data_IF_791875546590
#
_entry.id   IF_791875546590
#
_cell.length_a   1.000
_cell.length_b   1.000
_cell.length_c   1.000
_cell.angle_alpha   90.00
_cell.angle_beta   90.00
_cell.angle_gamma   90.00
#
_symmetry.space_group_name_H-M   'P 1'
#
loop_
_entity.id
_entity.type
_entity.pdbx_description
1 polymer ?
#
# COMPACT_ATOMS: atom_id res chain seq x y z
N UNK A 1 18.46 -19.40 -9.42
CA UNK A 1 17.15 -19.03 -8.13
C UNK A 1 17.46 -19.07 -7.31
N UNK A 2 16.98 -18.61 -6.28
CA UNK A 2 16.89 -18.35 -5.12
C UNK A 2 15.59 -18.25 -4.76
N UNK A 3 15.56 -19.24 -3.31
CA UNK A 3 13.97 -19.82 -3.03
C UNK A 3 13.90 -18.43 -2.15
N UNK A 4 12.63 -18.07 -2.10
CA UNK A 4 12.01 -16.77 -1.47
C UNK A 4 11.77 -18.15 -0.09
N UNK A 5 11.47 -17.17 1.30
CA UNK A 5 10.51 -17.68 2.56
C UNK A 5 9.87 -18.16 2.13
N UNK A 6 9.33 -19.31 2.17
CA UNK A 6 7.79 -20.18 2.37
C UNK A 6 6.66 -19.40 3.12
N UNK A 7 6.17 -19.27 2.79
CA UNK A 7 4.25 -18.92 3.37
C UNK A 7 4.38 -20.27 4.33
N UNK A 8 4.20 -20.85 5.63
CA UNK A 8 3.82 -21.84 5.98
C UNK A 8 2.19 -21.85 6.05
N UNK A 9 1.34 -21.97 5.49
CA UNK A 9 0.19 -21.95 5.56
C UNK A 9 -0.58 -23.12 6.35
N UNK A 10 -0.48 -23.12 7.73
CA UNK A 10 -0.45 -24.08 8.40
C UNK A 10 -2.07 -24.01 8.78
N UNK A 11 -2.25 -25.15 7.25
CA UNK A 11 -3.76 -25.60 7.76
C UNK A 11 -4.34 -26.06 8.68
N UNK A 12 -5.10 -25.36 9.29
CA UNK A 12 -5.89 -25.69 11.20
C UNK A 12 -6.61 -26.53 10.50
N UNK A 13 -6.51 -27.63 10.54
CA UNK A 13 -8.01 -28.45 10.18
C UNK A 13 -8.77 -28.53 11.55
N UNK A 14 -9.70 -27.43 11.39
CA UNK A 14 -10.36 -27.17 12.84
C UNK A 14 -11.75 -28.56 12.51
N UNK A 15 -11.56 -29.23 13.28
CA UNK A 15 -12.34 -30.83 13.48
C UNK A 15 -13.33 -29.98 13.84
N UNK A 16 -14.29 -29.50 13.75
CA UNK A 16 -16.10 -28.91 14.12
C UNK A 16 -16.39 -30.00 13.76
N UNK A 17 -16.95 -31.26 14.33
CA UNK A 17 -18.03 -32.06 14.68
C UNK A 17 -19.49 -31.45 14.46
N UNK A 18 -19.64 -31.25 13.30
CA UNK A 18 -21.28 -31.33 13.05
C UNK A 18 -21.76 -32.54 11.93
N UNK A 19 -22.71 -33.14 12.63
CA UNK A 19 -23.00 -34.17 12.23
C UNK A 19 -23.83 -34.30 10.89
N UNK A 20 -23.53 -34.90 10.07
CA UNK A 20 -23.94 -34.93 8.43
C UNK A 20 -23.92 -34.94 6.80
N UNK A 21 -22.69 -34.06 6.93
CA UNK A 21 -21.82 -33.73 4.98
C UNK A 21 -20.82 -35.33 5.17
N UNK A 22 -20.95 -35.82 4.12
CA UNK A 22 -19.70 -36.62 3.92
C UNK A 22 -18.59 -35.70 3.49
N UNK A 23 -17.29 -35.95 4.76
CA UNK A 23 -16.21 -35.00 4.46
C UNK A 23 -15.62 -35.49 3.27
N UNK A 24 -15.61 -35.09 2.28
CA UNK A 24 -14.66 -35.58 0.93
C UNK A 24 -13.10 -35.79 1.85
N UNK A 25 -12.88 -36.62 2.11
CA UNK A 25 -11.12 -36.99 2.22
C UNK A 25 -10.44 -37.07 1.05
N UNK A 26 -10.19 -35.70 0.86
CA UNK A 26 -8.55 -35.55 -0.14
C UNK A 26 -7.45 -36.68 0.21
N UNK A 27 -7.35 -37.47 0.11
CA UNK A 27 -6.14 -38.42 0.10
C UNK A 27 -5.44 -38.16 -0.58
N UNK A 28 -5.13 -36.95 -1.32
CA UNK A 28 -4.05 -36.12 -1.75
C UNK A 28 -2.63 -35.78 -1.01
N UNK A 29 -1.56 -35.91 -1.34
CA UNK A 29 -0.72 -35.41 -0.76
C UNK A 29 -0.50 -34.22 -0.96
N UNK A 30 -0.77 -33.13 0.14
CA UNK A 30 -1.35 -31.83 -0.14
C UNK A 30 -0.06 -30.92 -0.02
N UNK A 31 0.84 -30.28 -1.04
CA UNK A 31 2.37 -29.61 -1.00
C UNK A 31 2.31 -28.89 0.62
N UNK A 32 3.43 -29.89 1.38
CA UNK A 32 3.49 -29.53 3.00
C UNK A 32 4.24 -27.55 3.03
N UNK A 33 3.70 -26.68 1.70
CA UNK A 33 3.46 -25.56 1.75
C UNK A 33 3.29 -25.25 0.13
N UNK A 34 2.26 -24.03 0.14
CA UNK A 34 1.62 -23.60 -1.22
C UNK A 34 2.64 -21.88 -1.71
N UNK A 35 3.34 -21.74 -1.94
CA UNK A 35 4.26 -20.59 -2.53
C UNK A 35 3.11 -19.61 -3.27
N UNK A 36 2.57 -18.73 -2.27
CA UNK A 36 1.55 -17.90 -2.65
C UNK A 36 2.37 -16.36 -3.07
N UNK A 37 2.54 -16.01 -4.30
CA UNK A 37 2.75 -14.69 -4.68
C UNK A 37 1.63 -13.33 -4.30
N UNK A 38 1.90 -11.91 -3.67
CA UNK A 38 0.96 -10.78 -3.94
C UNK A 38 2.20 -9.98 -4.37
N UNK A 39 1.51 -8.86 -5.75
CA UNK A 39 1.91 -8.27 -6.04
C UNK A 39 1.57 -7.30 -6.05
N UNK A 40 2.59 -5.71 -5.62
CA UNK A 40 2.18 -4.83 -5.46
C UNK A 40 2.62 -3.90 -6.09
N UNK A 41 1.89 -2.68 -6.71
CA UNK A 41 2.47 -2.02 -7.55
C UNK A 41 2.20 -0.70 -6.54
N UNK A 42 3.37 0.37 -6.39
CA UNK A 42 3.26 1.66 -5.52
C UNK A 42 3.83 2.94 -6.40
N UNK A 43 3.66 4.10 -5.47
CA UNK A 43 3.56 5.63 -6.21
C UNK A 43 4.02 6.08 -4.46
N UNK A 44 4.76 7.43 -4.50
CA UNK A 44 4.66 8.29 -3.29
C UNK A 44 5.30 9.52 -4.25
N UNK A 45 4.99 10.60 -3.23
CA UNK A 45 5.26 11.77 -3.94
C UNK A 45 5.29 12.06 -5.10
N UNK A 46 4.03 12.02 -5.63
CA UNK A 46 3.40 12.51 -6.48
C UNK A 46 3.41 13.57 -7.10
N UNK A 47 3.04 14.88 -5.97
CA UNK A 47 3.21 16.05 -5.81
C UNK A 47 2.24 16.44 -7.13
N UNK A 48 1.40 15.81 -7.51
CA UNK A 48 0.28 16.60 -8.63
C UNK A 48 1.02 16.41 -10.04
N UNK A 49 2.11 15.24 -10.59
CA UNK A 49 2.36 14.98 -11.81
C UNK A 49 1.64 14.15 -11.85
N UNK A 50 0.78 14.95 -13.15
CA UNK A 50 -0.02 13.33 -14.16
C UNK A 50 0.36 13.65 -15.52
N UNK A 51 1.29 14.19 -15.70
CA UNK A 51 1.85 13.98 -17.23
C UNK A 51 2.59 13.76 -17.49
N UNK A 52 4.08 13.23 -18.59
CA UNK A 52 5.35 13.41 -18.98
C UNK A 52 5.50 15.31 -19.14
N UNK A 53 6.56 15.47 -18.11
CA UNK A 53 7.15 17.16 -18.43
C UNK A 53 8.29 16.86 -18.49
N UNK A 54 9.28 17.77 -19.59
CA UNK A 54 10.67 17.92 -20.26
C UNK A 54 11.24 19.18 -19.60
N UNK A 55 12.26 19.08 -18.63
CA UNK A 55 12.72 20.50 -18.41
C UNK A 55 14.56 20.55 -19.40
N UNK A 56 14.60 21.22 -20.33
CA UNK A 56 15.48 20.70 -21.51
C UNK A 56 16.55 21.85 -20.35
N UNK A 57 16.32 22.64 -19.70
CA UNK A 57 17.58 23.29 -18.87
C UNK A 57 18.10 22.44 -18.10
N UNK A 58 17.52 21.64 -17.59
CA UNK A 58 18.25 20.54 -16.84
C UNK A 58 18.36 19.04 -17.33
N UNK A 59 18.18 18.73 -18.20
CA UNK A 59 18.51 17.57 -19.06
C UNK A 59 17.36 17.10 -18.34
N UNK A 60 16.48 16.86 -17.56
CA UNK A 60 15.35 15.87 -16.89
C UNK A 60 13.76 15.73 -17.19
N UNK A 61 13.16 14.58 -17.06
CA UNK A 61 12.41 14.84 -17.46
C UNK A 61 11.32 13.87 -16.56
N UNK A 62 10.17 14.33 -15.88
CA UNK A 62 9.25 13.65 -15.07
C UNK A 62 8.12 12.68 -15.96
N UNK A 63 7.88 12.03 -15.35
CA UNK A 63 6.79 11.23 -15.89
C UNK A 63 5.14 11.49 -15.22
N UNK A 64 4.62 11.26 -15.31
CA UNK A 64 3.08 11.62 -14.79
C UNK A 64 2.32 9.92 -14.94
N UNK A 65 1.08 10.10 -14.63
CA UNK A 65 -0.16 9.19 -14.55
C UNK A 65 0.27 8.06 -15.84
N UNK A 66 0.37 8.83 -17.15
CA UNK A 66 0.73 8.95 -18.56
C UNK A 66 1.76 7.49 -18.56
N UNK A 67 2.90 8.10 -18.11
CA UNK A 67 4.11 7.04 -17.95
C UNK A 67 3.98 5.69 -16.72
N UNK A 68 3.13 5.82 -16.06
CA UNK A 68 2.45 4.48 -14.62
C UNK A 68 2.37 3.98 -15.36
N UNK A 69 0.87 4.59 -16.27
CA UNK A 69 -0.37 3.57 -17.44
C UNK A 69 0.57 2.99 -18.60
N UNK A 70 1.85 3.02 -19.39
CA UNK A 70 2.29 2.04 -19.38
C UNK A 70 3.28 1.23 -18.81
N UNK A 71 3.93 1.52 -17.30
CA UNK A 71 4.22 0.32 -16.65
C UNK A 71 3.41 -0.65 -16.42
N UNK A 72 2.16 -0.24 -15.90
CA UNK A 72 1.24 -0.97 -15.15
C UNK A 72 1.07 -1.70 -16.47
N UNK A 73 0.70 -1.30 -18.01
CA UNK A 73 0.41 -2.24 -19.38
C UNK A 73 1.49 -2.68 -19.33
N UNK A 74 3.12 -3.28 -19.36
CA UNK A 74 3.51 -3.34 -19.54
C UNK A 74 4.28 -4.62 -18.99
N UNK A 75 3.28 -5.07 -17.39
CA UNK A 75 3.76 -5.95 -16.79
C UNK A 75 2.99 -7.17 -17.00
N UNK A 76 2.12 -7.42 -17.86
CA UNK A 76 1.52 -8.07 -18.63
C UNK A 76 0.21 -8.73 -17.62
N UNK A 77 0.44 -8.84 -16.32
CA UNK A 77 -0.84 -8.99 -15.61
C UNK A 77 -0.82 -7.71 -14.20
N UNK A 78 -1.92 -7.33 -14.18
CA UNK A 78 -2.33 -6.75 -13.14
C UNK A 78 -1.39 -6.42 -11.91
N UNK A 79 -1.44 -6.05 -11.20
CA UNK A 79 -0.85 -5.84 -9.65
C UNK A 79 -2.03 -6.43 -9.09
N UNK A 80 -1.92 -7.03 -7.99
CA UNK A 80 -2.72 -7.78 -6.91
C UNK A 80 -3.22 -6.23 -5.95
N UNK A 81 -2.49 -5.46 -5.87
CA UNK A 81 -2.67 -3.57 -4.79
C UNK A 81 -2.20 -2.71 -5.66
N UNK A 82 -2.82 -1.40 -6.18
CA UNK A 82 -2.02 -0.17 -6.47
C UNK A 82 -2.29 0.39 -4.84
N UNK A 83 -1.05 0.79 -4.41
CA UNK A 83 -0.50 1.62 -3.62
C UNK A 83 -0.07 2.73 -3.61
N UNK A 84 -0.41 3.98 -2.70
CA UNK A 84 0.36 5.36 -2.81
C UNK A 84 1.17 5.63 -1.34
N UNK A 85 2.11 6.29 -1.24
CA UNK A 85 2.29 6.44 -0.07
C UNK A 85 2.37 7.46 0.70
N UNK A 86 1.76 8.68 -0.09
CA UNK A 86 1.35 9.92 0.10
C UNK A 86 2.28 10.86 -0.46
N UNK A 87 2.13 12.24 -0.25
CA UNK A 87 2.54 13.64 -0.89
C UNK A 87 1.70 13.47 -2.32
N UNK A 88 0.59 13.48 -2.82
CA UNK A 88 -0.01 12.73 -3.97
C UNK A 88 -0.47 13.67 -4.42
N UNK A 89 -1.38 14.77 -3.56
CA UNK A 89 -2.49 15.95 -4.05
C UNK A 89 -1.82 16.85 -4.03
N UNK A 90 -1.46 17.55 -3.64
CA UNK A 90 -0.24 18.88 -3.76
C UNK A 90 1.36 19.26 -4.23
N UNK A 91 0.85 20.15 -5.14
CA UNK A 91 2.55 20.01 -5.94
C UNK A 91 2.44 21.02 -7.18
N UNK A 92 2.14 20.58 -8.48
CA UNK A 92 1.86 21.11 -9.13
C UNK A 92 0.66 21.48 -9.61
N UNK A 93 0.34 22.56 -10.88
CA UNK A 93 -0.99 23.40 -10.75
C UNK A 93 -1.71 22.55 -11.27
N UNK A 94 -1.90 21.61 -12.03
CA UNK A 94 -3.22 20.77 -12.08
C UNK A 94 -3.48 20.25 -11.07
N UNK A 95 -2.90 19.78 -9.56
CA UNK A 95 -3.47 19.64 -8.48
C UNK A 95 -3.65 20.45 -7.95
N UNK A 96 -3.14 21.56 -7.88
CA UNK A 96 -3.24 22.54 -6.74
C UNK A 96 -4.42 23.35 -7.15
N UNK A 97 -5.00 24.23 -8.34
CA UNK A 97 -5.93 24.25 -8.83
C UNK A 97 -7.04 23.66 -8.57
N UNK A 98 -7.46 22.63 -8.44
CA UNK A 98 -8.39 21.72 -8.11
C UNK A 98 -8.32 21.47 -6.95
N UNK A 99 -7.59 22.06 -5.74
CA UNK A 99 -7.26 21.29 -4.28
C UNK A 99 -7.31 19.93 -4.36
N UNK A 100 -6.71 19.14 -5.01
CA UNK A 100 -6.47 17.82 -4.97
C UNK A 100 -7.23 17.14 -5.81
N UNK A 101 -8.63 17.89 -5.91
CA UNK A 101 -9.61 16.85 -7.00
C UNK A 101 -9.11 16.18 -7.82
N UNK A 102 -8.37 16.58 -8.94
CA UNK A 102 -8.58 15.88 -10.20
C UNK A 102 -7.65 15.07 -10.13
N UNK A 103 -6.20 14.82 -9.11
CA UNK A 103 -5.66 13.95 -8.79
C UNK A 103 -6.33 12.71 -8.74
N UNK A 104 -7.02 12.93 -7.24
CA UNK A 104 -8.07 11.88 -6.89
C UNK A 104 -8.51 11.40 -7.99
N UNK A 105 -9.16 11.84 -8.71
CA UNK A 105 -10.08 11.20 -9.61
C UNK A 105 -8.92 10.41 -10.89
N UNK A 106 -7.71 10.79 -11.34
CA UNK A 106 -7.05 10.26 -11.99
C UNK A 106 -6.57 8.96 -11.06
N UNK A 107 -6.73 9.02 -9.57
CA UNK A 107 -5.89 7.45 -8.80
C UNK A 107 -7.38 6.94 -8.92
N UNK A 108 -8.94 7.34 -8.85
CA UNK A 108 -9.81 5.89 -8.67
C UNK A 108 -10.02 5.70 -10.04
N UNK A 109 -9.56 6.46 -11.45
CA UNK A 109 -10.30 5.96 -12.82
C UNK A 109 -8.89 5.33 -13.23
N UNK A 110 -7.82 5.03 -12.65
CA UNK A 110 -6.34 4.27 -12.89
C UNK A 110 -6.55 2.95 -13.40
N UNK A 111 -7.38 2.89 -14.75
CA UNK A 111 -7.02 1.30 -15.15
C UNK A 111 -8.49 0.98 -14.48
N UNK A 112 -9.16 -0.36 -14.66
CA UNK A 112 -10.49 -0.72 -14.03
C UNK A 112 -10.46 -0.69 -12.58
N UNK A 113 -9.67 -0.61 -11.71
CA UNK A 113 -9.74 -0.93 -10.26
C UNK A 113 -9.37 0.17 -9.35
N UNK A 114 -8.87 1.02 -10.35
CA UNK A 114 -8.06 2.64 -9.69
C UNK A 114 -6.61 1.96 -8.95
N UNK A 115 -7.05 2.77 -7.85
CA UNK A 115 -5.94 2.71 -6.82
C UNK A 115 -6.90 1.76 -5.40
N UNK A 116 -6.05 1.15 -4.36
CA UNK A 116 -6.75 0.56 -3.96
C UNK A 116 -6.77 0.92 -2.65
N UNK A 117 -5.36 2.01 -2.46
CA UNK A 117 -5.43 2.92 -0.78
C UNK A 117 -4.05 3.67 -1.17
N UNK A 118 -4.13 5.00 0.05
CA UNK A 118 -2.94 5.84 0.05
C UNK A 118 -2.76 5.91 1.27
N UNK A 119 -2.09 6.54 1.86
CA UNK A 119 -1.65 7.53 3.12
C UNK A 119 -1.55 9.23 2.94
N UNK A 120 -1.79 10.08 3.60
CA UNK A 120 -1.56 11.48 3.48
C UNK A 120 -0.31 11.87 3.82
N UNK A 121 0.49 12.72 2.88
CA UNK A 121 1.87 12.82 3.11
C UNK A 121 1.80 14.38 3.93
N UNK A 122 2.67 14.78 3.97
CA UNK A 122 2.68 16.14 4.84
C UNK A 122 2.11 17.58 4.20
N UNK A 123 2.74 17.26 2.80
CA UNK A 123 2.45 18.47 1.84
C UNK A 123 0.30 18.11 1.55
N UNK A 124 -0.36 17.12 1.45
CA UNK A 124 -1.81 16.77 1.43
C UNK A 124 -2.45 17.76 2.63
N UNK A 125 -1.97 17.68 3.36
CA UNK A 125 -2.90 18.75 4.57
C UNK A 125 -3.06 20.37 3.81
N UNK A 126 -1.98 20.71 2.95
CA UNK A 126 -2.70 22.16 2.74
C UNK A 126 -3.96 22.66 2.33
N UNK A 127 -4.53 21.35 1.97
CA UNK A 127 -6.23 21.97 1.78
C UNK A 127 -7.12 21.70 3.15
N UNK A 128 -6.35 21.29 4.34
CA UNK A 128 -7.11 21.26 5.19
C UNK A 128 -7.81 19.47 5.75
N UNK A 129 -7.51 19.49 6.82
CA UNK A 129 -8.01 17.96 7.13
C UNK A 129 -9.53 17.12 7.20
N UNK A 130 -10.13 18.11 7.01
CA UNK A 130 -12.06 17.80 6.59
C UNK A 130 -11.88 17.68 4.89
N UNK A 131 -11.07 18.28 3.90
CA UNK A 131 -11.03 18.20 3.21
C UNK A 131 -10.16 16.99 2.54
N UNK A 132 -9.14 16.76 3.38
CA UNK A 132 -8.06 15.56 2.77
C UNK A 132 -8.89 14.43 2.75
N UNK A 133 -9.66 14.14 4.38
CA UNK A 133 -10.31 12.92 4.74
C UNK A 133 -11.39 12.35 3.67
N UNK A 134 -12.20 13.54 3.01
CA UNK A 134 -13.12 13.41 2.54
C UNK A 134 -12.58 13.69 0.84
N UNK A 135 -11.46 12.97 0.36
CA UNK A 135 -10.89 13.74 -0.64
C UNK A 135 -11.17 12.46 -1.53
N UNK A 136 -11.11 11.01 -1.44
CA UNK A 136 -11.74 9.67 -1.98
C UNK A 136 -13.16 10.01 -2.09
N UNK A 137 -14.11 10.46 -1.79
CA UNK A 137 -15.68 11.00 -2.04
C UNK A 137 -15.47 11.75 -3.71
N UNK A 138 -14.09 12.16 -4.35
CA UNK A 138 -14.51 12.33 -6.02
C UNK A 138 -14.27 11.04 -6.15
N UNK A 139 -14.92 9.91 -6.69
CA UNK A 139 -14.91 8.83 -7.07
C UNK A 139 -15.64 9.26 -8.37
N UNK A 140 -15.16 9.19 -9.38
CA UNK A 140 -16.54 9.02 -10.64
C UNK A 140 -16.63 7.27 -11.05
N UNK A 141 -15.81 6.74 -10.79
CA UNK A 141 -16.56 5.15 -11.09
C UNK A 141 -17.04 4.37 -9.96
N UNK A 142 -17.33 5.14 -8.56
CA UNK A 142 -18.12 4.97 -7.47
C UNK A 142 -17.47 3.55 -6.60
N UNK A 143 -16.17 3.28 -6.22
CA UNK A 143 -15.39 2.45 -6.22
C UNK A 143 -14.12 3.15 -5.46
N UNK A 144 -14.04 4.17 -4.48
CA UNK A 144 -13.08 5.33 -3.97
C UNK A 144 -12.04 4.38 -3.36
N UNK A 145 -10.63 4.46 -3.51
CA UNK A 145 -9.70 4.50 -2.94
C UNK A 145 -10.34 4.68 -1.32
N UNK A 146 -9.17 3.76 -0.54
CA UNK A 146 -8.87 4.35 0.80
C UNK A 146 -7.90 5.24 1.22
N UNK A 147 -8.48 6.07 2.23
CA UNK A 147 -7.37 7.15 2.81
C UNK A 147 -6.95 6.72 3.97
N UNK A 148 -6.09 6.46 4.47
CA UNK A 148 -5.04 5.34 5.66
C UNK A 148 -4.87 6.28 6.54
N UNK A 149 -5.05 6.93 7.56
CA UNK A 149 -4.24 7.39 8.60
C UNK A 149 -4.14 6.64 10.23
N UNK A 150 -4.19 5.42 10.42
CA UNK A 150 -4.26 4.80 12.25
C UNK A 150 -3.99 5.56 12.81
N UNK A 151 -2.73 6.54 13.06
CA UNK A 151 -2.45 7.62 13.93
C UNK A 151 -3.04 8.60 14.15
N UNK A 152 -3.83 9.06 12.96
CA UNK A 152 -5.07 10.54 13.16
C UNK A 152 -5.75 10.38 13.92
N UNK A 153 -5.95 11.48 14.47
CA UNK A 153 -7.64 11.76 15.68
C UNK A 153 -7.95 12.91 15.14
N UNK A 154 -9.42 13.26 14.50
CA UNK A 154 -9.52 14.29 14.54
C UNK A 154 -11.12 14.12 15.26
N UNK A 155 -11.09 15.87 15.59
CA UNK A 155 -12.99 16.30 16.44
C UNK A 155 -13.97 15.95 15.53
N UNK A 156 -13.38 16.15 13.93
CA UNK A 156 -14.68 16.54 12.76
C UNK A 156 -14.93 14.95 12.13
N UNK A 157 -14.57 13.89 12.46
CA UNK A 157 -14.57 12.89 11.80
C UNK A 157 -13.41 11.39 12.24
N UNK A 158 -13.70 10.29 11.71
CA UNK A 158 -12.87 9.44 11.85
C UNK A 158 -11.90 9.13 10.68
N UNK A 159 -10.57 8.94 10.68
CA UNK A 159 -9.20 8.31 9.84
C UNK A 159 -9.69 6.85 9.95
N UNK A 160 -9.88 6.20 8.55
CA UNK A 160 -9.57 4.92 8.35
C UNK A 160 -8.34 4.39 8.94
N UNK A 161 -7.91 3.38 9.67
CA UNK A 161 -6.48 2.91 9.71
C UNK A 161 -5.96 1.94 8.77
N UNK A 162 -7.08 1.19 8.22
CA UNK A 162 -6.53 -0.40 7.24
C UNK A 162 -7.77 -0.51 6.68
N UNK A 163 -7.04 -1.39 5.71
CA UNK A 163 -8.19 -2.20 4.60
C UNK A 163 -7.75 -3.65 4.49
N UNK A 164 -8.41 -4.27 4.04
CA UNK A 164 -8.64 -5.91 3.72
C UNK A 164 -8.70 -6.11 1.78
N UNK A 165 -7.60 -7.44 1.48
CA UNK A 165 -8.49 -7.33 0.29
C UNK A 165 -7.55 -8.94 0.15
N UNK A 166 -8.73 -9.73 -0.63
CA UNK A 166 -9.05 -11.21 -0.65
C UNK A 166 -8.53 -11.38 -1.60
N UNK A 167 -7.43 -11.78 -2.26
CA UNK A 167 -6.62 -12.65 -3.44
C UNK A 167 -7.49 -14.29 -3.96
N UNK A 168 -8.16 -14.16 -4.80
CA UNK A 168 -8.10 -15.64 -5.16
C UNK A 168 -7.25 -16.18 -6.32
N UNK A 169 -6.73 -17.62 -5.19
CA UNK A 169 -5.69 -18.13 -6.25
C UNK A 169 -5.74 -19.35 -6.61
N UNK A 170 -5.58 -19.62 -7.89
CA UNK A 170 -5.35 -21.63 -8.20
C UNK A 170 -4.22 -22.04 -7.71
N UNK A 171 -3.51 -23.16 -7.04
CA UNK A 171 -2.49 -23.53 -7.49
C UNK A 171 -2.63 -24.97 -8.27
N UNK A 172 -1.67 -25.07 -8.78
CA UNK A 172 -1.66 -26.54 -9.81
C UNK A 172 -0.42 -27.29 -9.99
N UNK A 173 -0.44 -28.26 -9.92
CA UNK A 173 0.41 -29.39 -9.56
C UNK A 173 1.48 -29.91 -11.33
N UNK A 174 2.48 -29.44 -11.12
CA UNK A 174 3.36 -29.27 -12.50
C UNK A 174 2.93 -30.87 -13.14
N UNK A 175 3.11 -31.85 -12.41
CA UNK A 175 3.27 -33.33 -13.09
C UNK A 175 2.04 -34.09 -13.41
N UNK A 176 1.26 -33.84 -12.32
CA UNK A 176 -0.37 -34.26 -12.50
C UNK A 176 -1.75 -33.80 -13.36
N UNK A 177 -0.99 -32.37 -13.51
CA UNK A 177 -2.23 -30.87 -13.32
C UNK A 177 -3.32 -31.19 -12.01
N UNK A 178 -2.96 -31.50 -10.87
CA UNK A 178 -4.37 -31.43 -9.65
C UNK A 178 -4.22 -30.04 -9.48
N UNK A 179 -5.57 -29.58 -9.43
CA UNK A 179 -5.35 -28.13 -8.62
C UNK A 179 -6.56 -27.84 -7.83
N UNK A 180 -6.13 -27.03 -6.85
CA UNK A 180 -7.09 -26.23 -6.04
C UNK A 180 -7.26 -24.63 -5.48
N UNK A 181 -8.55 -24.49 -5.07
CA UNK A 181 -8.42 -22.79 -5.10
C UNK A 181 -7.70 -22.88 -3.86
N UNK A 182 -7.23 -21.63 -3.71
CA UNK A 182 -7.03 -20.89 -2.34
C UNK A 182 -6.85 -19.27 -2.49
N UNK A 183 -6.93 -18.93 -0.98
CA UNK A 183 -7.45 -17.62 -0.82
C UNK A 183 -6.32 -16.81 -0.07
N UNK A 184 -5.49 -15.77 -0.80
CA UNK A 184 -4.53 -15.03 0.16
C UNK A 184 -5.65 -14.13 0.87
N UNK A 185 -5.55 -13.70 1.97
CA UNK A 185 -5.80 -12.59 2.50
C UNK A 185 -5.04 -10.87 2.81
N UNK A 186 -4.86 -10.58 2.19
CA UNK A 186 -3.80 -8.89 2.63
C UNK A 186 -4.19 -8.10 3.43
N UNK A 187 -3.91 -7.64 4.23
CA UNK A 187 -3.78 -6.18 5.06
C UNK A 187 -3.34 -5.32 4.58
N UNK A 188 -4.07 -4.23 4.49
CA UNK A 188 -3.06 -3.04 4.08
C UNK A 188 -3.48 -1.69 5.55
N UNK A 189 -2.03 -1.04 6.00
CA UNK A 189 -2.42 -0.20 7.18
C UNK A 189 -1.56 1.32 6.99
N UNK A 190 -1.77 2.28 6.89
CA UNK A 190 -1.42 3.75 6.64
C UNK A 190 -1.55 4.49 8.14
N UNK A 191 -0.28 5.09 7.64
CA UNK A 191 0.29 6.41 8.86
C UNK A 191 0.82 7.25 7.86
N UNK A 192 1.05 8.38 8.95
CA UNK A 192 1.98 9.70 8.56
C UNK A 192 2.86 9.60 9.76
N UNK A 193 4.52 9.89 9.94
CA UNK A 193 5.34 10.55 10.73
C UNK A 193 4.84 11.36 11.42
N UNK A 194 4.53 11.47 13.09
CA UNK A 194 4.24 11.96 14.27
C UNK A 194 5.16 13.29 13.61
N UNK A 195 6.70 13.16 13.62
CA UNK A 195 7.88 14.00 13.36
C UNK A 195 7.78 15.01 12.16
N UNK A 196 6.64 14.83 11.37
CA UNK A 196 6.26 15.75 10.36
C UNK A 196 4.78 16.53 10.29
N UNK A 197 4.16 16.36 11.70
CA UNK A 197 3.74 17.24 11.91
C UNK A 197 4.17 18.80 12.17
N UNK A 198 5.19 18.90 12.74
CA UNK A 198 5.83 20.32 12.74
C UNK A 198 5.74 21.02 11.22
N UNK A 199 5.91 20.49 10.60
CA UNK A 199 6.01 20.84 9.05
C UNK A 199 4.59 21.36 8.79
N UNK A 200 3.44 20.90 9.46
CA UNK A 200 2.04 21.15 9.09
C UNK A 200 1.35 22.79 9.40
N UNK A 201 0.81 23.59 8.84
CA UNK A 201 -0.33 24.26 9.09
C UNK A 201 -0.90 24.36 9.82
N UNK A 202 -1.05 25.24 11.08
CA UNK A 202 -1.79 24.79 12.46
C UNK A 202 -3.16 24.92 12.03
N UNK A 203 -3.49 26.13 11.44
CA UNK A 203 -4.74 26.35 10.96
C UNK A 203 -5.53 25.13 10.42
N UNK A 204 -4.79 24.74 9.66
CA UNK A 204 -5.19 23.41 8.59
C UNK A 204 -5.49 22.25 9.12
N UNK A 205 -4.72 21.74 9.95
CA UNK A 205 -5.16 20.69 11.09
C UNK A 205 -5.35 20.64 12.45
N UNK A 206 -6.28 21.81 12.51
CA UNK A 206 -6.90 22.17 14.21
C UNK A 206 -7.70 21.14 14.17
N UNK A 207 -7.83 20.48 15.45
CA UNK A 207 -8.92 19.66 15.53
C UNK A 207 -8.11 18.21 15.00
N UNK A 208 -6.95 18.02 14.77
CA UNK A 208 -7.11 17.14 14.11
C UNK A 208 -5.27 16.56 15.69
N UNK A 209 -5.09 15.17 16.18
CA UNK A 209 -3.73 15.31 16.64
C UNK A 209 -3.03 13.54 16.11
N UNK A 210 -1.80 13.68 16.27
CA UNK A 210 -1.15 12.48 15.55
C UNK A 210 -0.37 12.42 17.20
N UNK A 211 -0.57 10.67 17.12
CA UNK A 211 -0.57 9.22 17.83
C UNK A 211 0.99 9.02 17.43
N UNK A 212 1.59 8.26 18.03
CA UNK A 212 3.05 7.61 17.34
C UNK A 212 2.63 6.55 16.17
N UNK A 213 2.87 6.97 15.16
CA UNK A 213 2.88 6.42 13.90
C UNK A 213 3.16 4.99 14.21
N UNK A 214 4.54 4.52 13.92
CA UNK A 214 4.68 3.13 14.40
C UNK A 214 3.82 2.12 15.75
N UNK A 215 3.68 3.09 16.63
CA UNK A 215 2.63 2.02 17.81
C UNK A 215 1.50 1.86 16.79
N UNK A 216 0.67 2.90 16.07
CA UNK A 216 -0.41 2.82 15.69
C UNK A 216 -0.95 1.80 14.44
N UNK A 217 0.44 1.74 14.03
CA UNK A 217 0.89 0.52 12.71
C UNK A 217 0.94 -0.47 13.38
N UNK A 218 1.61 -1.00 14.68
CA UNK A 218 1.95 -1.73 15.19
C UNK A 218 0.63 -2.71 15.84
N UNK A 219 0.03 -1.66 16.43
CA UNK A 219 -1.46 -1.92 16.87
C UNK A 219 -2.73 -3.06 15.73
N UNK A 220 -2.83 -1.63 14.63
CA UNK A 220 -3.40 -2.32 13.54
C UNK A 220 -2.69 -3.34 13.06
N UNK A 221 -1.66 -4.01 12.64
CA UNK A 221 -0.97 -4.86 11.99
C UNK A 221 -1.41 -6.54 13.01
N UNK A 222 -1.16 -6.01 14.02
CA UNK A 222 -1.62 -7.15 15.32
C UNK A 222 -3.18 -7.32 14.83
N UNK A 223 -4.15 -6.43 14.64
CA UNK A 223 -5.16 -6.70 14.59
C UNK A 223 -5.94 -7.47 13.11
N UNK A 224 -4.82 -6.95 11.99
CA UNK A 224 -5.17 -7.63 10.86
C UNK A 224 -5.00 -9.35 10.69
N UNK A 225 -3.43 -9.31 11.58
CA UNK A 225 -3.40 -10.59 12.20
C UNK A 225 -4.40 -11.71 12.71
N UNK A 226 -4.79 -11.31 13.44
CA UNK A 226 -5.72 -11.94 13.89
C UNK A 226 -7.13 -12.29 13.13
N UNK A 227 -7.73 -11.25 12.42
CA UNK A 227 -8.54 -11.28 11.51
C UNK A 227 -8.11 -12.41 10.58
N UNK A 228 -7.21 -12.86 10.70
CA UNK A 228 -6.59 -13.67 9.35
C UNK A 228 -5.73 -13.20 8.19
N UNK A 229 -5.36 -12.29 8.30
CA UNK A 229 -4.45 -11.59 7.32
C UNK A 229 -2.97 -12.55 6.87
N UNK A 230 -2.91 -12.93 5.63
CA UNK A 230 -1.59 -13.75 5.59
C UNK A 230 -0.58 -12.89 5.45
N UNK A 231 -0.71 -11.42 4.66
CA UNK A 231 0.26 -10.67 4.37
C UNK A 231 -0.25 -9.29 4.80
N UNK A 232 0.63 -8.64 5.50
CA UNK A 232 0.45 -6.90 5.89
C UNK A 232 1.72 -6.23 5.41
N UNK A 233 0.98 -5.14 4.53
CA UNK A 233 1.81 -3.91 4.14
C UNK A 233 1.08 -2.87 4.91
N UNK A 234 2.26 -2.46 5.08
CA UNK A 234 2.29 -0.69 5.74
C UNK A 234 2.69 0.53 4.43
N UNK A 235 1.75 1.39 4.16
CA UNK A 235 2.22 3.00 3.59
C UNK A 235 2.44 3.70 4.42
N UNK A 236 3.60 4.24 4.51
CA UNK A 236 3.90 5.28 5.83
C UNK A 236 4.38 6.54 4.74
N UNK A 237 4.56 7.63 5.06
CA UNK A 237 4.92 9.12 5.06
C UNK A 237 5.82 9.48 6.06
N UNK A 238 7.14 9.32 5.96
CA UNK A 238 8.17 9.31 7.16
C UNK A 238 9.49 9.73 7.22
N UNK A 239 9.74 10.01 7.37
CA UNK A 239 11.25 10.54 8.01
C UNK A 239 12.28 9.10 8.00
N UNK A 240 13.31 8.77 7.23
CA UNK A 240 14.19 7.62 7.44
C UNK A 240 13.35 6.15 7.57
N UNK A 241 12.73 5.79 6.33
CA UNK A 241 12.15 4.90 6.34
C UNK A 241 12.73 3.50 6.72
N UNK A 242 14.01 3.14 6.44
CA UNK A 242 14.52 1.87 7.25
C UNK A 242 14.49 2.24 9.07
N UNK A 243 15.10 3.15 9.57
CA UNK A 243 14.97 3.41 10.62
C UNK A 243 13.56 3.25 11.16
N UNK A 244 12.43 3.66 10.92
CA UNK A 244 11.41 3.81 10.92
C UNK A 244 10.57 2.37 11.18
N UNK A 245 10.82 1.38 10.28
CA UNK A 245 10.93 0.22 9.68
C UNK A 245 11.38 -0.71 11.21
N UNK A 246 12.49 -0.51 11.94
CA UNK A 246 12.90 -0.89 13.00
C UNK A 246 12.20 -1.37 14.27
N UNK A 247 11.16 0.15 14.10
CA UNK A 247 10.30 0.20 15.15
C UNK A 247 8.86 -0.60 14.84
N UNK A 248 8.89 -1.64 13.36
CA UNK A 248 7.46 -1.77 13.05
C UNK A 248 7.82 -3.58 13.73
N UNK A 249 6.14 -4.42 13.81
CA UNK A 249 6.19 -5.37 14.38
C UNK A 249 4.88 -5.93 13.30
N UNK A 250 4.76 -7.15 12.87
CA UNK A 250 3.82 -7.72 12.47
C UNK A 250 3.35 -7.49 10.61
N UNK A 251 4.62 -6.99 10.15
CA UNK A 251 4.32 -5.97 9.18
C UNK A 251 5.51 -6.47 8.17
N UNK A 252 4.86 -7.12 7.03
CA UNK A 252 6.07 -8.29 5.80
C UNK A 252 6.49 -6.78 5.00
N UNK A 253 5.76 -5.78 4.38
CA UNK A 253 6.41 -4.75 3.81
C UNK A 253 5.98 -3.52 4.02
N UNK A 254 6.74 -2.39 4.23
CA UNK A 254 6.97 -1.08 4.26
C UNK A 254 7.34 -0.22 2.56
N UNK A 255 6.20 0.26 2.32
CA UNK A 255 6.25 1.59 1.09
C UNK A 255 6.21 2.69 1.80
N UNK A 256 7.36 3.51 1.59
CA UNK A 256 8.05 4.62 2.09
C UNK A 256 7.65 5.63 1.42
N UNK A 257 7.31 7.04 1.55
CA UNK A 257 7.24 8.15 0.96
C UNK A 257 8.18 9.34 1.96
N UNK A 258 8.52 10.67 1.62
CA UNK A 258 8.32 11.37 2.17
C UNK A 258 10.21 12.19 1.51
N UNK A 259 11.45 11.12 1.52
CA UNK A 259 12.98 11.49 1.45
C UNK A 259 12.73 11.46 -0.29
N UNK A 260 12.26 11.06 -1.27
CA UNK A 260 12.20 11.37 -2.62
C UNK A 260 13.50 10.28 -3.22
N UNK A 261 13.94 9.25 -2.43
CA UNK A 261 14.59 8.17 -2.73
C UNK A 261 14.33 7.14 -3.24
N UNK A 262 15.52 6.52 -3.78
CA UNK A 262 14.84 4.93 -4.28
C UNK A 262 15.80 4.27 -3.28
N UNK A 263 14.58 3.72 -2.99
CA UNK A 263 14.71 2.46 -1.73
C UNK A 263 14.36 0.94 -2.13
N UNK A 264 15.21 0.10 -1.30
CA UNK A 264 14.90 -1.18 -1.97
C UNK A 264 15.71 -2.16 -1.01
N UNK A 265 15.67 -1.86 0.40
CA UNK A 265 15.99 -2.74 1.61
C UNK A 265 15.46 -4.04 2.47
N UNK A 266 15.69 -4.74 2.86
CA UNK A 266 15.37 -5.07 4.40
C UNK A 266 16.20 -5.18 5.43
N UNK A 267 14.95 -4.90 6.48
CA UNK A 267 15.33 -4.51 7.51
C UNK A 267 14.52 -5.45 8.03
N UNK A 268 15.19 -5.45 9.71
CA UNK A 268 15.08 -6.21 10.86
C UNK A 268 13.66 -5.65 11.71
N UNK A 269 12.72 -5.63 11.81
CA UNK A 269 11.66 -5.24 12.53
C UNK A 269 11.80 -5.44 14.26
N UNK A 270 10.74 -4.75 15.11
CA UNK A 270 11.30 -4.96 16.39
C UNK A 270 10.87 -6.31 16.45
N UNK A 271 10.23 -7.58 16.07
CA UNK A 271 9.69 -8.29 16.22
C UNK A 271 10.73 -9.64 15.74
N UNK A 272 11.48 -9.06 15.26
CA UNK A 272 12.88 -9.84 15.04
C UNK A 272 12.53 -10.44 13.26
N UNK A 273 11.61 -10.15 12.52
CA UNK A 273 11.21 -10.47 10.64
C UNK A 273 11.59 -9.43 10.28
N UNK A 274 11.95 -10.26 8.95
CA UNK A 274 12.42 -9.11 7.81
C UNK A 274 11.11 -8.39 7.48
N UNK A 275 11.42 -6.99 7.44
CA UNK A 275 10.47 -5.90 6.46
C UNK A 275 11.18 -5.44 5.13
N UNK A 276 10.52 -6.06 4.34
CA UNK A 276 10.87 -4.87 3.11
C UNK A 276 10.56 -3.76 2.73
N UNK A 277 11.60 -2.95 2.55
CA UNK A 277 11.29 -1.55 2.38
C UNK A 277 11.48 -0.77 1.36
N UNK A 278 10.77 0.05 1.06
CA UNK A 278 10.44 0.17 -0.70
C UNK A 278 10.11 1.92 -0.39
N UNK A 279 11.07 2.84 -1.63
CA UNK A 279 10.52 4.29 -1.63
C UNK A 279 10.90 4.30 -2.75
N UNK A 280 10.10 4.85 -4.08
CA UNK A 280 10.12 4.94 -5.51
C UNK A 280 10.71 6.52 -6.05
N UNK A 281 11.25 7.32 -5.41
CA UNK A 281 11.57 8.50 -5.77
C UNK A 281 10.62 9.46 -4.95
N UNK A 282 10.42 10.65 -6.57
CA UNK A 282 9.33 11.99 -6.00
C UNK A 282 8.96 11.83 -7.62
N UNK A 283 7.81 12.35 -8.01
CA UNK A 283 7.38 13.06 -9.22
C UNK A 283 7.55 12.46 -10.08
N UNK A 284 7.85 10.96 -10.22
CA UNK A 284 8.11 9.60 -11.09
C UNK A 284 9.90 10.69 -11.94
N UNK A 285 10.20 10.92 -11.48
CA UNK A 285 11.89 11.49 -12.04
C UNK A 285 12.46 10.33 -12.78
N UNK A 286 12.61 10.46 -13.50
CA UNK A 286 13.17 9.68 -14.95
C UNK A 286 14.40 8.95 -14.59
N UNK A 287 14.65 8.32 -12.95
CA UNK A 287 15.97 7.33 -12.58
C UNK A 287 14.77 6.14 -13.25
N UNK A 288 15.26 5.46 -13.73
CA UNK A 288 14.71 4.01 -13.90
C UNK A 288 13.50 3.37 -13.30
N UNK A 289 12.77 3.84 -13.78
CA UNK A 289 11.35 3.08 -12.89
C UNK A 289 11.15 1.50 -13.06
N UNK A 290 11.98 1.03 -12.15
CA UNK A 290 11.47 -0.24 -12.30
C UNK A 290 10.24 -0.65 -11.35
N UNK A 291 9.20 -0.96 -11.76
CA UNK A 291 8.38 -1.85 -11.12
C UNK A 291 8.73 -2.94 -10.30
N UNK A 292 8.65 -2.37 -8.59
CA UNK A 292 8.79 -3.38 -8.10
C UNK A 292 7.32 -4.41 -7.68
N UNK A 293 7.90 -5.37 -8.13
CA UNK A 293 7.35 -6.41 -7.99
C UNK A 293 7.00 -7.26 -6.52
N UNK A 294 6.44 -7.26 -5.64
CA UNK A 294 7.09 -7.84 -4.30
C UNK A 294 5.79 -9.30 -4.56
N UNK A 295 7.09 -10.11 -4.51
CA UNK A 295 7.18 -11.78 -3.64
C UNK A 295 6.64 -11.94 -2.40
N UNK A 296 5.69 -12.10 -2.09
CA UNK A 296 5.70 -12.29 -0.17
C UNK A 296 6.05 -13.75 -0.05
#
# INVERSE_FOLDING_TARGET
MKRLPRLALAAALFAGALAGTPSLAFAGNLPAAIDGSVTVMHTNDIHGSYKYSYNASKGTGTVGFDGLAVLYSAQGNAPDLLLDAGDTFHGQSFATMSEGKSIAELMDTFYADGYDATTPGNHDWSYGADKLRTMTGYSPTGTPFAMLCANAKSTSGVWSSSITKTLDRTWEDSEDHSAFDYKIKVGVVGAMDESLESSLRADLVAGTSFSSAANAINAEAEQLRKEGCDVVVCIAHTLDAKTFATRLRGVDALIAGHEHINLNEKVTGADGKTIHVVEAGSAFAGHELHPKTWTA
#
